data_IF_548121670128
#
_entry.id   IF_548121670128
#
_cell.length_a   1.000
_cell.length_b   1.000
_cell.length_c   1.000
_cell.angle_alpha   90.00
_cell.angle_beta   90.00
_cell.angle_gamma   90.00
#
_symmetry.space_group_name_H-M   'P 1'
#
loop_
_entity.id
_entity.type
_entity.pdbx_description
1 polymer ?
#
# COMPACT_ATOMS: atom_id res chain seq x y z
N UNK A 1 -14.86 -35.14 -20.59
CA UNK A 1 -13.96 -36.42 -21.25
C UNK A 1 -14.90 -36.28 -22.93
N UNK A 2 -16.18 -36.62 -22.76
CA UNK A 2 -16.96 -36.76 -23.99
C UNK A 2 -16.79 -35.47 -25.25
N UNK A 3 -16.87 -34.14 -24.23
CA UNK A 3 -16.86 -33.07 -25.40
C UNK A 3 -15.41 -32.59 -25.93
N UNK A 4 -14.37 -33.08 -24.91
CA UNK A 4 -12.96 -32.80 -25.94
C UNK A 4 -13.08 -33.98 -26.73
N UNK A 5 -12.95 -35.08 -26.97
CA UNK A 5 -13.36 -35.68 -28.10
C UNK A 5 -14.18 -35.09 -28.93
N UNK A 6 -15.41 -34.94 -29.01
CA UNK A 6 -16.16 -34.43 -29.91
C UNK A 6 -15.94 -33.06 -30.52
N UNK A 7 -15.02 -32.37 -30.01
CA UNK A 7 -14.12 -31.44 -30.55
C UNK A 7 -13.04 -31.22 -31.04
N UNK A 8 -12.67 -32.48 -30.63
CA UNK A 8 -11.26 -33.32 -31.59
C UNK A 8 -9.82 -32.35 -30.78
N UNK A 9 -10.05 -32.04 -29.62
CA UNK A 9 -9.22 -31.33 -28.97
C UNK A 9 -8.60 -31.95 -27.15
N UNK A 10 -7.83 -31.38 -26.63
CA UNK A 10 -7.37 -31.91 -25.23
C UNK A 10 -8.70 -31.55 -24.33
N UNK A 11 -8.67 -32.04 -23.10
CA UNK A 11 -9.26 -31.64 -22.21
C UNK A 11 -9.46 -30.41 -21.52
N UNK A 12 -7.76 -30.07 -21.65
CA UNK A 12 -7.11 -28.96 -21.25
C UNK A 12 -7.34 -27.68 -21.91
N UNK A 13 -7.55 -27.80 -23.19
CA UNK A 13 -7.87 -27.21 -24.05
C UNK A 13 -9.50 -26.70 -23.98
N UNK A 14 -10.22 -27.59 -24.05
CA UNK A 14 -11.81 -27.12 -23.33
C UNK A 14 -11.61 -26.48 -22.67
N UNK A 15 -11.06 -26.51 -21.19
CA UNK A 15 -10.58 -25.95 -19.97
C UNK A 15 -10.02 -24.45 -20.24
N UNK A 16 -9.13 -24.20 -21.05
CA UNK A 16 -8.85 -23.12 -21.36
C UNK A 16 -9.55 -22.02 -22.32
N UNK A 17 -10.31 -22.69 -23.37
CA UNK A 17 -11.47 -22.49 -24.15
C UNK A 17 -12.42 -21.74 -23.05
N UNK A 18 -13.26 -22.53 -22.47
CA UNK A 18 -14.10 -21.97 -20.99
C UNK A 18 -13.43 -20.67 -20.27
N UNK A 19 -12.23 -20.35 -19.90
CA UNK A 19 -11.87 -19.60 -19.35
C UNK A 19 -11.13 -18.62 -20.06
N UNK A 20 -11.75 -18.55 -21.70
CA UNK A 20 -11.37 -17.37 -22.97
C UNK A 20 -9.29 -17.56 -23.15
N UNK A 21 -9.10 -18.42 -22.44
CA UNK A 21 -7.45 -18.22 -22.44
C UNK A 21 -6.85 -17.53 -23.63
N UNK A 22 -6.45 -16.56 -23.77
CA UNK A 22 -5.22 -16.05 -25.08
C UNK A 22 -4.89 -17.02 -25.91
N UNK A 23 -4.24 -18.04 -25.20
CA UNK A 23 -3.19 -19.69 -25.93
C UNK A 23 -4.07 -20.48 -26.88
N UNK A 24 -5.70 -20.38 -27.15
CA UNK A 24 -6.29 -20.61 -27.95
C UNK A 24 -6.43 -19.76 -28.95
N UNK A 25 -6.42 -20.44 -29.88
CA UNK A 25 -7.09 -19.63 -31.33
C UNK A 25 -8.35 -19.67 -31.37
N UNK A 26 -8.61 -18.42 -31.80
CA UNK A 26 -10.02 -17.82 -32.18
C UNK A 26 -11.15 -19.08 -32.63
N UNK A 27 -10.65 -20.05 -33.46
CA UNK A 27 -11.24 -20.62 -34.62
C UNK A 27 -11.34 -21.90 -33.57
N UNK A 28 -10.15 -22.18 -33.01
CA UNK A 28 -10.48 -23.15 -31.81
C UNK A 28 -11.80 -23.02 -30.75
N UNK A 29 -11.52 -21.97 -30.08
CA UNK A 29 -12.63 -21.33 -29.35
C UNK A 29 -14.17 -21.57 -30.01
N UNK A 30 -14.49 -21.05 -30.99
CA UNK A 30 -15.59 -20.92 -32.02
C UNK A 30 -15.96 -22.58 -31.92
N UNK A 31 -15.13 -23.26 -32.51
CA UNK A 31 -15.70 -25.22 -32.54
C UNK A 31 -15.37 -25.28 -31.54
N UNK A 32 -14.97 -25.23 -30.14
CA UNK A 32 -15.53 -25.84 -28.65
C UNK A 32 -16.61 -25.18 -27.91
N UNK A 33 -17.07 -24.06 -28.71
CA UNK A 33 -18.36 -23.33 -28.03
C UNK A 33 -19.53 -23.83 -28.83
N UNK A 34 -19.13 -24.55 -29.85
CA UNK A 34 -20.26 -24.64 -31.11
C UNK A 34 -20.55 -26.17 -30.68
N UNK A 35 -19.66 -26.72 -30.04
CA UNK A 35 -20.19 -28.31 -30.01
C UNK A 35 -20.78 -28.48 -28.13
N UNK A 36 -20.15 -27.44 -28.02
CA UNK A 36 -20.54 -27.34 -26.25
C UNK A 36 -22.51 -27.01 -26.19
N UNK A 37 -22.55 -26.42 -27.39
CA UNK A 37 -24.30 -25.64 -27.41
C UNK A 37 -25.17 -26.89 -28.03
N UNK A 38 -24.68 -27.85 -28.80
CA UNK A 38 -25.00 -29.07 -29.39
C UNK A 38 -25.23 -29.90 -28.33
N UNK A 39 -23.99 -30.03 -27.22
CA UNK A 39 -24.17 -31.34 -26.29
C UNK A 39 -25.04 -30.88 -25.17
N UNK A 40 -25.76 -29.66 -25.28
CA UNK A 40 -26.39 -29.05 -23.90
C UNK A 40 -25.78 -28.48 -22.70
N UNK A 41 -24.62 -28.53 -22.85
CA UNK A 41 -23.74 -27.96 -22.45
C UNK A 41 -23.53 -26.87 -21.80
N UNK A 42 -23.93 -26.36 -21.06
CA UNK A 42 -23.99 -25.07 -20.31
C UNK A 42 -22.42 -25.52 -19.66
N UNK A 43 -21.41 -25.16 -19.78
CA UNK A 43 -20.35 -24.74 -18.87
C UNK A 43 -20.61 -23.94 -17.38
N UNK A 44 -21.02 -24.55 -16.77
CA UNK A 44 -20.69 -23.68 -15.34
C UNK A 44 -19.68 -22.77 -15.98
N UNK A 45 -19.89 -21.50 -16.17
CA UNK A 45 -19.10 -20.32 -16.02
C UNK A 45 -18.90 -20.05 -14.19
N UNK A 46 -18.81 -20.67 -13.56
CA UNK A 46 -17.85 -20.21 -12.52
C UNK A 46 -17.31 -19.38 -13.84
N UNK A 47 -17.73 -17.95 -13.70
CA UNK A 47 -17.21 -16.66 -14.53
C UNK A 47 -16.08 -16.50 -12.99
N UNK A 48 -14.82 -16.37 -13.71
CA UNK A 48 -13.65 -16.62 -12.78
C UNK A 48 -14.11 -15.35 -12.42
N UNK A 49 -14.74 -15.35 -11.12
CA UNK A 49 -14.86 -13.63 -10.37
C UNK A 49 -14.10 -12.91 -10.88
N UNK A 50 -14.76 -11.79 -11.66
CA UNK A 50 -14.21 -10.63 -12.42
C UNK A 50 -13.15 -9.99 -11.35
N UNK A 51 -12.08 -9.97 -10.95
CA UNK A 51 -11.00 -9.98 -9.83
C UNK A 51 -11.97 -10.04 -8.59
N UNK A 52 -12.51 -10.78 -7.96
CA UNK A 52 -13.54 -10.17 -6.75
C UNK A 52 -13.44 -9.38 -5.72
N UNK A 53 -12.79 -8.36 -6.12
CA UNK A 53 -12.08 -7.00 -5.45
C UNK A 53 -12.46 -7.07 -3.73
N UNK A 54 -11.59 -8.18 -2.77
CA UNK A 54 -11.87 -8.52 -1.42
C UNK A 54 -12.60 -6.91 -0.74
N UNK A 55 -12.58 -5.79 -1.43
CA UNK A 55 -12.96 -4.60 -0.61
C UNK A 55 -12.43 -4.49 0.76
N UNK A 56 -11.26 -4.88 1.11
CA UNK A 56 -10.21 -4.65 1.93
C UNK A 56 -9.11 -3.80 1.97
N UNK A 57 -9.05 -2.61 2.36
CA UNK A 57 -7.72 -2.23 2.45
C UNK A 57 -6.95 -2.13 3.83
N UNK A 58 -5.73 -2.84 3.51
CA UNK A 58 -4.76 -3.00 4.74
C UNK A 58 -4.50 -2.07 5.18
N UNK A 59 -4.79 -1.02 6.52
CA UNK A 59 -3.94 0.14 6.94
C UNK A 59 -2.56 -0.62 7.49
N UNK A 60 -1.36 -0.11 7.53
CA UNK A 60 -0.26 -0.48 8.01
C UNK A 60 0.41 0.68 9.22
N UNK A 61 0.31 0.15 9.97
CA UNK A 61 1.01 0.92 11.67
C UNK A 61 2.72 0.88 11.26
N UNK A 62 3.44 1.63 12.06
CA UNK A 62 4.48 1.44 12.30
C UNK A 62 4.55 0.23 13.28
N UNK A 63 5.68 -0.61 13.03
CA UNK A 63 6.04 -1.39 14.04
C UNK A 63 6.30 -1.06 15.48
N UNK A 64 6.12 -1.27 16.24
CA UNK A 64 6.30 -0.73 17.70
C UNK A 64 5.46 -1.67 18.94
N UNK A 65 6.43 -1.71 19.49
CA UNK A 65 5.95 -2.42 21.56
C UNK A 65 4.96 -1.73 21.94
N UNK A 66 5.35 -0.43 21.69
CA UNK A 66 4.39 0.61 22.65
C UNK A 66 3.77 1.24 22.28
N UNK A 67 2.51 2.60 21.90
CA UNK A 67 2.49 3.27 21.78
C UNK A 67 1.47 4.03 20.30
N UNK A 68 1.73 2.80 19.32
CA UNK A 68 1.11 3.07 18.26
C UNK A 68 -0.24 3.27 18.01
N UNK A 69 -1.42 2.80 19.12
CA UNK A 69 -2.79 3.09 19.26
C UNK A 69 -2.90 4.45 20.41
N UNK A 70 -2.05 5.53 20.88
CA UNK A 70 -2.39 6.06 21.63
C UNK A 70 -1.63 7.66 20.37
N UNK A 71 -1.15 7.40 19.38
CA UNK A 71 -1.14 8.18 18.75
C UNK A 71 -2.20 8.72 17.53
N UNK A 72 -2.36 10.02 18.41
CA UNK A 72 -3.38 10.88 17.51
C UNK A 72 -3.54 11.18 16.09
N UNK A 73 -2.83 11.41 15.86
CA UNK A 73 -2.01 11.46 14.39
C UNK A 73 -2.61 10.26 13.68
N UNK A 74 -1.89 8.58 13.81
CA UNK A 74 -2.64 7.79 13.33
C UNK A 74 -4.35 7.40 13.43
N UNK A 75 -4.70 7.99 14.66
CA UNK A 75 -6.24 7.07 14.58
C UNK A 75 -7.29 8.01 13.93
N UNK A 76 -6.80 9.45 13.47
CA UNK A 76 -7.61 10.47 13.17
C UNK A 76 -7.29 10.20 11.70
N UNK A 77 -5.77 9.94 11.14
CA UNK A 77 -5.80 9.05 9.81
C UNK A 77 -6.78 7.81 9.84
N UNK A 78 -6.75 7.24 10.31
CA UNK A 78 -7.67 5.85 10.32
C UNK A 78 -9.31 5.90 10.05
N UNK A 79 -9.30 6.90 11.25
CA UNK A 79 -10.74 7.57 11.06
C UNK A 79 -11.35 8.13 9.85
N UNK A 80 -10.62 8.98 8.89
CA UNK A 80 -10.54 9.39 7.93
C UNK A 80 -10.92 8.75 7.20
N UNK A 81 -9.80 7.45 6.81
CA UNK A 81 -9.73 6.43 5.79
C UNK A 81 -11.07 5.42 6.02
N UNK A 82 -11.67 5.04 7.26
CA UNK A 82 -12.70 3.97 7.42
C UNK A 82 -14.13 5.11 6.95
N UNK A 83 -13.77 6.43 7.56
CA UNK A 83 -15.18 6.94 6.53
C UNK A 83 -14.95 7.18 5.33
N UNK A 84 -14.02 6.99 4.68
CA UNK A 84 -14.22 7.13 3.02
C UNK A 84 -14.26 5.86 2.43
N UNK A 85 -13.71 4.72 2.87
CA UNK A 85 -14.20 3.12 3.01
C UNK A 85 -15.24 3.07 2.94
N UNK A 86 -16.23 3.15 4.07
CA UNK A 86 -17.95 3.28 4.22
C UNK A 86 -18.57 3.49 3.25
N UNK A 87 -18.07 4.75 2.79
CA UNK A 87 -18.88 5.52 1.53
C UNK A 87 -18.39 4.87 0.38
N UNK A 88 -17.69 3.61 0.11
CA UNK A 88 -17.72 3.14 -0.73
C UNK A 88 -17.64 1.66 -0.64
N UNK A 89 -18.28 1.18 0.57
CA UNK A 89 -18.21 -0.25 0.91
C UNK A 89 -17.32 -1.29 1.00
N UNK A 90 -16.00 -0.55 1.17
CA UNK A 90 -15.07 -0.96 1.74
C UNK A 90 -15.15 -1.03 2.93
N UNK A 91 -13.67 -1.95 3.61
CA UNK A 91 -13.80 -2.36 5.00
C UNK A 91 -12.04 -1.99 5.19
N UNK A 92 -11.86 -1.77 6.21
CA UNK A 92 -10.85 -1.42 6.90
C UNK A 92 -10.37 -2.62 7.33
N UNK A 93 -8.81 -2.96 7.69
CA UNK A 93 -8.10 -3.92 7.96
C UNK A 93 -7.03 -3.01 8.63
N UNK A 94 -6.20 -3.21 10.04
CA UNK A 94 -5.46 -2.73 10.72
C UNK A 94 -4.60 -3.72 10.72
N UNK A 95 -3.04 -3.07 10.69
CA UNK A 95 -2.33 -4.54 10.40
C UNK A 95 -1.10 -3.56 11.40
N UNK A 96 -0.51 -4.40 12.23
CA UNK A 96 0.35 -4.10 13.26
C UNK A 96 0.97 -5.28 13.89
N UNK A 97 2.15 -4.61 14.29
CA UNK A 97 3.61 -6.00 15.03
C UNK A 97 4.53 -5.16 15.38
N UNK A 98 4.87 -6.35 16.36
CA UNK A 98 6.33 -5.86 17.25
C UNK A 98 7.34 -5.61 16.65
N UNK A 99 7.52 -6.07 15.12
CA UNK A 99 8.61 -5.38 14.35
C UNK A 99 7.78 -6.27 13.17
N UNK A 100 8.86 -5.42 12.12
CA UNK A 100 8.75 -5.19 11.03
C UNK A 100 8.80 -7.02 9.98
N UNK A 101 9.42 -7.81 11.01
CA UNK A 101 9.11 -9.62 10.03
C UNK A 101 7.70 -9.61 10.44
N UNK A 102 6.97 -9.42 11.32
CA UNK A 102 6.04 -9.98 11.96
C UNK A 102 4.62 -9.23 11.33
N UNK A 103 4.71 -7.84 10.66
CA UNK A 103 4.03 -7.33 9.81
C UNK A 103 4.07 -7.24 8.50
N UNK A 104 4.89 -7.81 7.93
CA UNK A 104 5.24 -9.06 6.61
C UNK A 104 4.57 -10.11 6.59
N UNK A 105 4.81 -10.92 8.10
CA UNK A 105 3.79 -12.12 7.90
C UNK A 105 2.71 -11.87 7.54
N UNK A 106 2.22 -10.90 8.38
CA UNK A 106 0.41 -10.80 8.36
C UNK A 106 -0.22 -10.16 6.93
N UNK A 107 1.17 -9.21 6.45
CA UNK A 107 1.09 -8.44 5.05
C UNK A 107 0.77 -10.38 3.97
N UNK A 108 1.67 -10.57 3.86
CA UNK A 108 1.73 -12.32 3.48
C UNK A 108 0.61 -13.08 2.88
N UNK A 109 0.44 -13.15 4.50
CA UNK A 109 -0.94 -13.83 4.51
C UNK A 109 -2.05 -13.29 3.32
N UNK A 110 -2.34 -12.21 4.17
CA UNK A 110 -3.11 -11.55 3.53
C UNK A 110 -3.17 -11.73 1.95
N UNK A 111 -1.93 -11.21 1.18
CA UNK A 111 -2.50 -11.71 -0.10
C UNK A 111 -2.25 -12.84 -0.75
N UNK A 112 -1.51 -13.99 0.38
CA UNK A 112 -1.87 -15.57 -0.48
C UNK A 112 -3.33 -15.50 0.01
N UNK A 113 -3.87 -15.14 0.58
CA UNK A 113 -5.47 -15.41 0.59
C UNK A 113 -6.47 -14.43 -0.22
N UNK A 114 -6.07 -13.67 -0.78
CA UNK A 114 -6.42 -12.27 -1.88
C UNK A 114 -8.05 -11.58 -0.64
N UNK A 115 -7.04 -11.77 0.41
CA UNK A 115 -7.51 -10.81 1.48
C UNK A 115 -7.81 -9.21 1.19
N UNK A 116 -6.81 -8.86 1.00
CA UNK A 116 -6.98 -7.29 0.80
C UNK A 116 -6.59 -6.27 -0.74
N UNK A 117 -7.57 -5.53 -1.37
CA UNK A 117 -7.05 -4.61 -2.64
C UNK A 117 -5.96 -3.87 -2.35
N UNK A 118 -5.53 -3.68 -1.57
CA UNK A 118 -4.32 -2.43 -1.60
C UNK A 118 -4.16 -2.30 -0.07
N UNK A 119 -3.04 -1.38 -0.37
CA UNK A 119 -2.37 -1.00 1.43
C UNK A 119 -2.26 0.12 1.39
N UNK A 120 -2.26 1.01 2.71
CA UNK A 120 -1.71 2.24 2.71
C UNK A 120 -1.40 2.46 4.11
N UNK A 121 0.61 2.37 3.98
CA UNK A 121 1.58 2.62 5.12
C UNK A 121 1.61 3.65 5.62
N UNK A 122 1.14 4.32 6.75
CA UNK A 122 1.26 5.34 8.13
C UNK A 122 2.32 5.81 8.67
N UNK A 123 3.34 5.34 7.93
CA UNK A 123 4.84 5.77 7.72
C UNK A 123 5.75 5.49 7.02
N UNK A 124 6.45 6.50 6.80
CA UNK A 124 7.71 6.27 6.27
C UNK A 124 9.04 6.25 6.87
N UNK A 125 9.82 5.22 6.82
CA UNK A 125 11.14 5.01 7.04
C UNK A 125 12.18 5.03 6.55
N UNK A 126 13.25 5.28 6.55
CA UNK A 126 14.92 4.64 5.67
C UNK A 126 14.69 3.36 5.66
N UNK A 127 15.07 2.57 4.64
CA UNK A 127 15.26 1.12 4.28
C UNK A 127 14.53 0.41 5.09
N UNK A 128 12.59 0.73 4.48
CA UNK A 128 11.80 -0.12 5.30
C UNK A 128 11.23 -0.93 4.21
N UNK A 129 11.57 -2.58 4.74
CA UNK A 129 11.51 -4.04 4.59
C UNK A 129 9.85 -3.85 3.62
N UNK A 130 8.60 -3.30 4.45
CA UNK A 130 7.82 -3.46 4.17
C UNK A 130 7.59 -2.86 3.09
N UNK A 131 7.50 -1.41 2.76
CA UNK A 131 7.40 -0.60 1.67
C UNK A 131 8.02 -1.05 0.34
N UNK A 132 9.32 -2.22 0.40
CA UNK A 132 9.92 -2.74 -0.27
C UNK A 132 9.67 -4.19 -0.55
N UNK A 133 8.54 -4.81 0.45
CA UNK A 133 7.80 -6.03 -0.53
C UNK A 133 6.88 -5.84 -1.38
N UNK A 134 5.91 -4.44 -0.52
CA UNK A 134 4.72 -4.21 -0.99
C UNK A 134 5.00 -3.72 -2.93
N UNK A 135 6.43 -3.07 -3.34
CA UNK A 135 6.41 -2.63 -4.58
C UNK A 135 6.66 -3.88 -5.54
N UNK A 136 7.79 -4.59 -5.04
CA UNK A 136 8.39 -5.66 -5.78
C UNK A 136 7.54 -6.83 -5.84
N UNK A 137 6.68 -7.01 -5.58
CA UNK A 137 5.36 -7.66 -5.34
C UNK A 137 4.41 -6.96 -6.59
N UNK A 138 4.26 -5.57 -6.92
CA UNK A 138 3.59 -4.81 -7.54
C UNK A 138 2.32 -4.58 -6.88
N UNK A 139 1.94 -4.65 -5.59
CA UNK A 139 1.19 -4.51 -5.21
C UNK A 139 0.49 -2.87 -4.93
N UNK A 140 -0.76 -2.69 -5.23
CA UNK A 140 -1.38 -1.35 -4.86
C UNK A 140 -1.44 -0.84 -3.29
N UNK A 141 -0.38 0.27 -3.26
CA UNK A 141 -0.23 0.91 -2.11
C UNK A 141 -0.09 2.16 -2.24
N UNK A 142 -0.07 2.87 -1.31
CA UNK A 142 0.19 4.44 -0.32
C UNK A 142 0.57 4.71 0.31
N UNK A 143 1.60 5.50 0.31
CA UNK A 143 2.50 5.55 1.60
C UNK A 143 2.20 7.39 2.56
N UNK A 144 1.53 7.30 3.54
CA UNK A 144 1.40 8.45 4.48
C UNK A 144 2.73 9.02 4.72
N UNK A 145 3.49 10.11 4.55
CA UNK A 145 4.44 10.06 4.94
C UNK A 145 5.22 10.55 2.98
N UNK A 146 6.63 10.89 3.15
CA UNK A 146 7.54 10.90 1.94
C UNK A 146 8.12 9.58 1.63
N UNK A 147 8.13 9.27 0.44
CA UNK A 147 8.87 7.89 -0.54
C UNK A 147 10.62 8.09 -0.27
N UNK A 148 10.92 7.21 0.89
CA UNK A 148 12.49 7.27 1.00
C UNK A 148 12.88 6.72 -0.57
N UNK A 149 12.15 6.03 -1.35
CA UNK A 149 13.01 5.40 -2.43
C UNK A 149 11.79 5.36 -3.61
N UNK A 150 12.26 5.57 -4.87
CA UNK A 150 11.50 5.34 -5.78
C UNK A 150 10.52 6.17 -5.96
N UNK A 151 10.26 7.37 -5.87
CA UNK A 151 9.37 8.51 -5.29
C UNK A 151 8.59 8.87 -6.51
N UNK A 152 9.42 8.20 -7.52
CA UNK A 152 8.35 8.35 -8.72
C UNK A 152 7.45 7.30 -9.49
N UNK A 153 7.61 6.48 -8.86
CA UNK A 153 6.77 4.83 -8.97
C UNK A 153 5.73 4.76 -7.76
N UNK A 154 6.21 5.71 -6.73
CA UNK A 154 5.65 5.49 -5.57
C UNK A 154 4.48 6.42 -5.48
N UNK A 155 2.82 6.19 -5.02
CA UNK A 155 2.14 7.35 -4.28
C UNK A 155 2.31 7.63 -3.01
N UNK A 156 2.20 8.91 -2.61
CA UNK A 156 2.49 9.10 -1.40
C UNK A 156 2.07 10.61 -0.96
N UNK A 157 1.81 10.97 0.03
CA UNK A 157 1.02 11.57 0.44
C UNK A 157 1.85 12.21 2.09
N UNK A 158 2.42 13.70 1.69
CA UNK A 158 3.28 14.16 2.96
C UNK A 158 3.04 15.76 2.91
N UNK A 159 3.58 16.04 3.78
CA UNK A 159 3.40 17.50 4.53
C UNK A 159 5.02 18.14 4.11
N UNK A 160 5.56 19.40 3.50
CA UNK A 160 6.47 19.58 3.65
C UNK A 160 7.01 20.20 5.02
N UNK A 161 7.86 18.79 5.75
CA UNK A 161 8.17 18.53 6.83
C UNK A 161 9.71 19.19 6.81
N UNK A 162 10.07 19.63 5.94
CA UNK A 162 11.61 20.62 6.56
C UNK A 162 11.04 22.27 6.81
N UNK A 163 9.91 22.34 5.78
CA UNK A 163 9.47 23.91 5.81
C UNK A 163 9.12 24.04 7.04
N UNK A 164 8.16 23.30 7.64
CA UNK A 164 7.77 22.99 8.94
C UNK A 164 8.49 23.27 9.94
N UNK A 165 9.80 22.63 10.12
CA UNK A 165 10.47 22.72 10.95
C UNK A 165 10.87 24.06 11.18
N UNK A 166 11.68 24.75 9.35
CA UNK A 166 12.32 26.40 9.24
C UNK A 166 10.93 27.19 10.14
N UNK A 167 9.82 27.24 9.51
CA UNK A 167 8.79 27.84 10.04
C UNK A 167 8.65 28.16 11.20
N UNK A 168 8.94 26.81 12.19
CA UNK A 168 8.65 27.02 13.58
C UNK A 168 9.53 27.64 14.10
N UNK A 169 10.91 27.16 13.33
CA UNK A 169 12.01 27.89 14.07
C UNK A 169 12.56 29.05 13.89
N UNK A 170 11.81 29.98 12.30
CA UNK A 170 12.07 31.48 12.10
C UNK A 170 10.78 31.77 13.27
N UNK A 171 10.05 31.43 13.60
CA UNK A 171 8.70 32.02 14.39
C UNK A 171 9.20 32.37 15.72
N UNK A 172 10.22 31.33 15.99
CA UNK A 172 10.79 31.74 17.22
C UNK A 172 11.72 32.04 18.34
N UNK A 173 12.61 32.39 16.47
CA UNK A 173 13.50 33.44 16.33
C UNK A 173 13.34 34.96 16.33
N UNK A 174 12.33 35.29 15.32
CA UNK A 174 11.24 36.27 15.02
C UNK A 174 10.79 37.19 16.92
N UNK A 175 9.79 36.03 17.40
CA UNK A 175 9.69 36.35 18.99
C UNK A 175 10.91 36.36 20.21
N UNK A 176 11.96 36.36 19.29
CA UNK A 176 13.88 37.15 20.32
C UNK A 176 14.18 35.71 20.76
N UNK A 177 13.76 34.67 20.49
CA UNK A 177 14.53 33.55 20.91
C UNK A 177 15.93 33.42 20.50
N UNK A 178 16.78 33.31 21.17
CA UNK A 178 18.31 32.83 20.32
C UNK A 178 19.01 31.38 20.99
N UNK A 179 18.34 31.14 21.82
CA UNK A 179 18.68 29.36 22.15
C UNK A 179 17.23 28.53 22.19
N UNK A 180 17.60 28.01 20.95
CA UNK A 180 15.80 26.92 20.43
C UNK A 180 16.67 25.93 20.16
N UNK A 181 16.16 24.94 21.33
CA UNK A 181 16.14 23.10 20.82
C UNK A 181 15.21 22.78 20.27
N UNK A 182 15.61 21.77 19.37
CA UNK A 182 14.98 20.81 19.21
C UNK A 182 15.13 19.22 19.29
N UNK A 183 13.59 18.80 20.07
CA UNK A 183 13.26 17.42 20.26
C UNK A 183 12.77 16.77 18.91
N UNK A 184 13.53 15.66 18.60
CA UNK A 184 13.01 14.56 17.56
C UNK A 184 12.98 13.06 18.26
N UNK A 185 12.11 12.27 17.13
CA UNK A 185 11.92 11.41 17.18
C UNK A 185 13.02 10.58 16.38
N UNK A 186 13.24 9.25 16.82
CA UNK A 186 14.69 8.50 15.87
C UNK A 186 14.79 9.02 13.96
N UNK A 187 15.91 9.09 14.04
CA UNK A 187 15.94 9.59 12.44
C UNK A 187 15.78 8.61 11.56
N UNK A 188 15.36 7.64 11.99
CA UNK A 188 15.34 6.62 10.41
C UNK A 188 13.97 6.92 9.94
N UNK A 189 12.92 7.44 10.96
CA UNK A 189 11.73 8.43 10.49
C UNK A 189 12.01 9.68 9.11
N UNK A 190 11.60 9.58 8.44
CA UNK A 190 12.13 10.79 7.31
C UNK A 190 11.46 11.57 7.59
N UNK A 191 10.11 11.89 8.10
CA UNK A 191 9.16 12.92 8.52
C UNK A 191 10.47 14.09 10.00
N UNK A 192 11.20 13.56 10.75
CA UNK A 192 11.60 13.64 12.04
C UNK A 192 12.96 14.42 11.21
N UNK A 193 13.79 13.46 10.22
CA UNK A 193 14.59 13.95 9.88
C UNK A 193 14.80 15.45 8.70
N UNK A 194 14.09 15.37 7.92
CA UNK A 194 13.32 16.60 7.92
C UNK A 194 13.09 18.04 8.28
N UNK A 195 12.02 17.59 9.16
CA UNK A 195 11.79 18.64 10.56
C UNK A 195 13.44 19.28 10.97
N UNK A 196 14.10 18.29 11.65
CA UNK A 196 15.32 18.70 11.93
C UNK A 196 16.21 19.36 11.18
N UNK A 197 15.75 19.14 9.72
CA UNK A 197 16.80 19.51 8.83
C UNK A 197 16.61 21.16 8.41
N UNK A 198 15.09 21.60 8.43
CA UNK A 198 14.51 22.64 7.84
C UNK A 198 14.86 23.75 9.44
N UNK A 199 14.99 22.83 10.94
CA UNK A 199 14.95 23.92 12.38
C UNK A 199 16.69 24.00 12.31
N UNK A 200 17.59 23.18 11.35
CA UNK A 200 19.00 23.54 11.20
C UNK A 200 19.25 24.39 10.35
N UNK A 201 18.23 24.59 9.23
CA UNK A 201 18.76 25.66 7.96
C UNK A 201 18.02 26.83 8.49
N UNK A 202 17.14 27.20 9.31
CA UNK A 202 16.41 28.20 9.56
C UNK A 202 17.50 29.12 10.82
N UNK A 203 18.08 28.18 11.86
CA UNK A 203 19.19 28.73 12.51
C UNK A 203 20.64 29.17 11.96
N UNK A 204 21.01 28.25 10.38
CA UNK A 204 22.07 29.02 10.03
C UNK A 204 22.12 30.36 9.31
N UNK A 205 20.14 30.50 9.07
CA UNK A 205 19.78 31.38 8.39
C UNK A 205 20.21 32.83 8.77
N UNK A 206 19.71 32.68 10.20
CA UNK A 206 19.56 33.87 11.10
C UNK A 206 21.21 33.90 11.95
N UNK A 207 22.66 32.83 11.30
CA UNK A 207 23.28 33.16 12.00
C UNK A 207 23.87 32.41 12.82
N UNK A 208 23.22 31.32 13.12
CA UNK A 208 23.24 30.66 14.35
C UNK A 208 23.91 29.44 14.18
N UNK A 209 24.54 28.94 14.56
CA UNK A 209 25.40 27.42 14.33
C UNK A 209 24.53 26.08 15.78
N UNK A 210 24.20 25.80 14.70
CA UNK A 210 23.11 24.53 15.11
C UNK A 210 24.22 23.85 16.39
N UNK A 211 24.12 23.14 17.60
CA UNK A 211 24.41 22.99 18.60
C UNK A 211 24.12 20.95 18.22
N UNK A 212 24.58 20.19 18.39
CA UNK A 212 24.71 18.39 18.47
C UNK A 212 24.05 18.36 19.53
#
# INVERSE_FOLDING_TARGET
KDMAAAAGVSPSTVSRTCKDSPSISRETKERVRRIMAQLGYEPNFETEPVEAFSKTIGIILPSSQRDVYENAFHLEIIRGIGQFCNQRRYVNTVITGEDDAEVLDAIQSMVANAQADGFILLYSKKDCPVAAYLRNEGLLHVIVGKAAQSANQTIYIDNDNALAGEEATDYLYEMGHRRIAYFGVNNAMLFSAERKRGYQMSLLKHGIIPRE
#
